data_IF_994611090119
#
_entry.id   IF_994611090119
#
_cell.length_a   1.000
_cell.length_b   1.000
_cell.length_c   1.000
_cell.angle_alpha   90.00
_cell.angle_beta   90.00
_cell.angle_gamma   90.00
#
_symmetry.space_group_name_H-M   'P 1'
#
loop_
_entity.id
_entity.type
_entity.pdbx_description
1 polymer ?
#
# COMPACT_ATOMS: atom_id res chain seq x y z
N UNK A 1 -10.48 6.95 14.24
CA UNK A 1 -8.87 7.19 14.15
C UNK A 1 -8.44 5.73 13.32
N UNK A 2 -7.58 6.77 12.00
CA UNK A 2 -7.38 5.74 10.87
C UNK A 2 -6.21 5.33 10.89
N UNK A 3 -5.82 3.90 10.68
CA UNK A 3 -4.36 2.98 10.62
C UNK A 3 -2.91 4.42 10.26
N UNK A 4 -3.16 5.12 8.92
CA UNK A 4 -1.95 6.82 8.93
C UNK A 4 -2.07 7.38 10.41
N UNK A 5 -2.98 7.93 10.91
CA UNK A 5 -2.59 8.64 12.12
C UNK A 5 -1.71 7.91 13.73
N UNK A 6 -1.50 6.68 13.35
CA UNK A 6 -0.81 5.96 13.93
C UNK A 6 0.60 6.07 13.84
N UNK A 7 0.75 6.02 12.14
CA UNK A 7 1.77 6.63 11.74
C UNK A 7 2.76 7.71 11.92
N UNK A 8 1.31 8.88 11.95
CA UNK A 8 2.19 10.18 11.85
C UNK A 8 2.58 10.57 13.50
N UNK A 9 1.86 9.56 14.27
CA UNK A 9 1.75 9.53 16.17
C UNK A 9 3.46 9.05 16.37
N UNK A 10 4.15 7.94 15.48
CA UNK A 10 5.39 7.91 15.79
C UNK A 10 6.38 8.27 15.07
N UNK A 11 5.98 9.49 14.40
CA UNK A 11 7.15 10.54 13.11
C UNK A 11 7.89 9.84 12.00
N UNK A 12 6.25 8.52 11.77
CA UNK A 12 6.78 7.68 10.67
C UNK A 12 6.41 8.67 8.89
N UNK A 13 6.92 7.63 7.95
CA UNK A 13 6.99 7.87 6.77
C UNK A 13 5.74 7.33 6.34
N UNK A 14 4.65 7.91 5.93
CA UNK A 14 3.54 7.64 5.08
C UNK A 14 3.90 7.36 3.59
N UNK A 15 4.10 6.26 3.13
CA UNK A 15 4.30 5.50 1.72
C UNK A 15 2.96 4.40 1.00
N UNK A 16 2.32 5.45 0.21
CA UNK A 16 0.69 4.48 -0.02
C UNK A 16 1.21 4.34 -2.01
N UNK A 17 0.51 3.66 -2.33
CA UNK A 17 0.61 3.34 -3.90
C UNK A 17 0.29 4.30 -4.29
N UNK A 18 -0.79 5.28 -4.44
CA UNK A 18 -1.62 6.49 -5.35
C UNK A 18 -2.19 6.08 -6.32
N UNK A 19 -2.27 6.21 -7.51
CA UNK A 19 -3.21 6.41 -8.74
C UNK A 19 -1.92 6.56 -9.62
N UNK A 20 -0.75 5.40 -9.46
CA UNK A 20 0.29 5.85 -10.10
C UNK A 20 0.94 4.61 -11.12
N UNK A 21 -0.04 3.72 -11.11
CA UNK A 21 -0.10 2.64 -11.97
C UNK A 21 -1.65 2.12 -12.04
N UNK A 22 -1.99 1.21 -13.24
CA UNK A 22 -3.51 0.79 -14.25
C UNK A 22 -3.70 0.30 -12.90
N UNK A 23 -3.38 -0.90 -12.39
CA UNK A 23 -3.58 -1.60 -10.99
C UNK A 23 -4.69 -0.69 -10.32
N UNK A 24 -3.81 0.40 -9.84
CA UNK A 24 -4.85 1.17 -8.92
C UNK A 24 -5.51 1.82 -9.20
N UNK A 25 -5.62 2.31 -10.59
CA UNK A 25 -7.15 2.85 -11.24
C UNK A 25 -8.40 1.71 -11.25
N UNK A 26 -7.89 0.13 -11.57
CA UNK A 26 -8.71 -0.99 -11.02
C UNK A 26 -9.22 -0.63 -9.96
N UNK A 27 -8.62 -0.73 -8.51
CA UNK A 27 -9.25 -1.08 -7.26
C UNK A 27 -9.30 0.43 -6.85
N UNK A 28 -9.27 1.65 -7.27
CA UNK A 28 -10.11 2.65 -7.17
C UNK A 28 -9.71 3.73 -5.73
N UNK A 29 -8.22 2.53 -4.87
CA UNK A 29 -7.93 2.71 -3.84
C UNK A 29 -6.70 3.16 -3.47
N UNK A 30 -6.20 4.47 -3.56
CA UNK A 30 -4.87 5.08 -3.49
C UNK A 30 -3.96 4.89 -1.93
N UNK A 31 -5.13 4.86 -0.81
CA UNK A 31 -4.49 4.16 0.33
C UNK A 31 -3.55 3.14 0.76
N UNK A 32 -3.84 2.02 -0.25
CA UNK A 32 -3.68 0.64 -0.26
C UNK A 32 -4.21 -0.47 -0.84
N UNK A 33 -3.66 -1.89 -0.67
CA UNK A 33 -4.55 -2.53 -1.98
C UNK A 33 -5.74 -3.26 -0.31
N UNK A 34 -6.67 -3.37 -0.96
CA UNK A 34 -8.17 -3.91 -0.17
C UNK A 34 -8.44 -4.96 -1.20
N UNK A 35 -9.45 -5.45 0.16
CA UNK A 35 -10.44 -6.83 -0.85
C UNK A 35 -11.80 -7.08 -0.25
N UNK A 36 -12.50 -7.18 -0.98
CA UNK A 36 -13.96 -7.89 0.07
C UNK A 36 -13.97 -9.06 0.41
N UNK A 37 -13.88 -9.31 1.63
CA UNK A 37 -13.92 -10.70 1.95
C UNK A 37 -15.01 -11.76 1.89
N UNK A 38 -15.94 -10.96 2.10
CA UNK A 38 -17.60 -11.84 2.49
C UNK A 38 -16.98 -12.88 3.70
N UNK A 39 -16.82 -12.19 4.81
CA UNK A 39 -16.59 -12.72 5.77
C UNK A 39 -15.66 -13.85 5.91
N UNK A 40 -14.22 -13.87 4.38
CA UNK A 40 -13.74 -14.70 4.30
C UNK A 40 -14.02 -15.90 3.62
N UNK A 41 -15.17 -15.85 3.17
CA UNK A 41 -15.77 -16.91 1.69
C UNK A 41 -15.01 -16.34 0.60
N UNK A 42 -14.67 -15.25 0.22
CA UNK A 42 -14.10 -15.14 -1.04
C UNK A 42 -12.61 -14.88 -0.52
N UNK A 43 -11.52 -15.19 -1.05
CA UNK A 43 -9.91 -14.86 -1.11
C UNK A 43 -9.96 -13.92 -2.33
N UNK A 44 -8.86 -13.43 -2.09
CA UNK A 44 -8.16 -12.33 -3.09
C UNK A 44 -7.73 -13.01 -4.11
N UNK A 45 -8.72 -12.12 -5.33
CA UNK A 45 -8.05 -12.16 -6.59
C UNK A 45 -7.02 -11.38 -7.31
N UNK A 46 -6.95 -11.84 -8.15
CA UNK A 46 -5.03 -11.52 -8.77
C UNK A 46 -4.90 -9.78 -8.69
N UNK A 47 -6.27 -9.53 -8.83
CA UNK A 47 -6.48 -7.86 -8.58
C UNK A 47 -5.66 -6.94 -7.41
N UNK A 48 -6.61 -7.95 -6.21
CA UNK A 48 -6.14 -7.57 -4.97
C UNK A 48 -4.89 -7.91 -4.70
N UNK A 49 -3.99 -9.03 -5.40
CA UNK A 49 -2.83 -9.62 -4.89
C UNK A 49 -1.80 -8.29 -6.02
N UNK A 50 -2.14 -7.74 -6.63
CA UNK A 50 -1.67 -6.68 -7.85
C UNK A 50 -1.22 -5.42 -7.27
N UNK A 51 -2.34 -5.02 -6.57
CA UNK A 51 -2.40 -4.28 -5.91
C UNK A 51 -1.68 -3.74 -4.67
N UNK A 52 -1.91 -5.02 -3.81
CA UNK A 52 -0.96 -5.40 -2.40
C UNK A 52 0.66 -5.65 -2.98
N UNK A 53 1.09 -5.85 -4.33
CA UNK A 53 2.38 -6.16 -4.49
C UNK A 53 2.94 -4.71 -4.55
N UNK A 54 2.13 -4.44 -5.64
CA UNK A 54 2.59 -2.30 -5.34
C UNK A 54 2.86 -1.73 -4.97
N UNK A 55 1.92 -2.11 -3.43
CA UNK A 55 2.03 -1.38 -2.24
C UNK A 55 3.23 -1.40 -1.64
N UNK A 56 3.90 -2.76 -1.68
CA UNK A 56 4.64 -3.41 -0.96
C UNK A 56 5.69 -2.95 -1.92
N UNK A 57 5.94 -3.05 -3.30
CA UNK A 57 7.10 -2.61 -3.58
C UNK A 57 7.81 -1.12 -3.37
N UNK A 58 6.38 -0.20 -3.34
CA UNK A 58 6.94 1.39 -3.51
C UNK A 58 7.45 1.82 -1.65
N UNK A 59 6.68 0.66 -1.16
CA UNK A 59 7.27 1.16 0.50
C UNK A 59 8.72 0.52 0.35
N UNK A 60 9.24 -0.31 0.30
CA UNK A 60 10.87 -1.20 0.12
C UNK A 60 11.28 -0.18 -0.75
N UNK A 61 11.11 0.48 -1.57
CA UNK A 61 11.93 1.31 -2.77
C UNK A 61 12.18 2.55 -2.12
N UNK A 62 10.81 3.36 -1.74
CA UNK A 62 11.57 4.28 -0.97
C UNK A 62 12.52 3.98 0.52
N UNK A 63 12.05 2.97 1.28
CA UNK A 63 12.89 2.80 2.36
C UNK A 63 14.28 2.44 2.12
N UNK A 64 14.52 1.67 0.80
CA UNK A 64 15.96 1.45 0.07
C UNK A 64 16.78 2.50 -0.16
N UNK A 65 15.88 4.02 -0.59
CA UNK A 65 16.62 4.74 -1.21
C UNK A 65 16.75 5.83 0.37
N UNK A 66 16.22 5.99 1.25
CA UNK A 66 16.62 6.48 2.15
C UNK A 66 17.32 5.65 3.10
N UNK A 67 17.07 4.34 3.05
CA UNK A 67 18.71 4.10 3.40
C UNK A 67 19.67 4.05 2.78
N UNK A 68 19.78 4.24 1.62
CA UNK A 68 21.06 4.63 0.79
C UNK A 68 21.39 5.92 1.28
N UNK A 69 20.53 7.04 1.21
CA UNK A 69 20.76 8.10 1.46
C UNK A 69 21.20 8.76 2.73
N UNK A 70 21.06 7.80 3.76
CA UNK A 70 21.30 7.63 5.32
C UNK A 70 23.13 7.57 5.08
N UNK A 71 23.75 6.78 4.53
CA UNK A 71 25.48 6.49 4.48
C UNK A 71 25.71 6.95 3.01
#
# INVERSE_FOLDING_TARGET
MTLFNVIYHWGGIVVTPGYTEDDQFVQGNPYGGSHTSQNGEIPPDEKALASAALTARRVVDAASALKRAAG
#
